data_IF_451638017025
#
_entry.id   IF_451638017025
#
_cell.length_a   1.000
_cell.length_b   1.000
_cell.length_c   1.000
_cell.angle_alpha   90.00
_cell.angle_beta   90.00
_cell.angle_gamma   90.00
#
_symmetry.space_group_name_H-M   'P 1'
#
loop_
_entity.id
_entity.type
_entity.pdbx_description
1 polymer ?
#
# COMPACT_ATOMS: atom_id res chain seq x y z
N UNK A 1 -27.74 15.29 73.47
CA UNK A 1 -28.36 15.15 71.97
C UNK A 1 -28.65 15.69 70.98
N UNK A 2 -28.30 16.98 70.73
CA UNK A 2 -28.63 17.81 69.48
C UNK A 2 -27.00 17.27 68.68
N UNK A 3 -25.81 17.42 69.49
CA UNK A 3 -24.22 17.22 69.05
C UNK A 3 -24.58 16.07 68.04
N UNK A 4 -24.81 14.78 68.65
CA UNK A 4 -24.78 13.46 67.88
C UNK A 4 -25.53 13.88 66.75
N UNK A 5 -26.32 14.32 66.95
CA UNK A 5 -27.21 14.47 65.51
C UNK A 5 -26.06 15.51 64.19
N UNK A 6 -25.94 16.29 64.71
CA UNK A 6 -25.27 17.81 64.37
C UNK A 6 -23.95 16.46 63.48
N UNK A 7 -23.02 15.80 64.46
CA UNK A 7 -21.89 15.01 64.18
C UNK A 7 -22.67 13.47 63.13
N UNK A 8 -23.34 13.58 63.35
CA UNK A 8 -23.83 12.45 61.98
C UNK A 8 -24.26 12.82 60.89
N UNK A 9 -24.94 13.95 60.93
CA UNK A 9 -25.17 15.10 59.70
C UNK A 9 -23.84 15.08 59.19
N UNK A 10 -22.89 15.79 59.58
CA UNK A 10 -21.72 16.04 59.05
C UNK A 10 -21.28 14.68 58.15
N UNK A 11 -20.89 13.72 59.27
CA UNK A 11 -20.32 12.53 58.59
C UNK A 11 -21.66 11.77 57.34
N UNK A 12 -22.38 11.97 57.31
CA UNK A 12 -23.68 11.80 56.22
C UNK A 12 -22.97 12.72 54.62
N UNK A 13 -23.16 14.32 55.17
CA UNK A 13 -22.93 15.07 54.36
C UNK A 13 -21.23 14.49 53.65
N UNK A 14 -20.61 14.36 54.31
CA UNK A 14 -19.32 14.11 54.01
C UNK A 14 -19.39 12.67 53.46
N UNK A 15 -19.62 11.87 53.25
CA UNK A 15 -19.87 10.57 53.21
C UNK A 15 -20.65 10.64 51.95
N UNK A 16 -22.06 11.22 51.65
CA UNK A 16 -22.46 11.44 50.28
C UNK A 16 -21.81 12.46 49.18
N UNK A 17 -20.55 13.67 49.58
CA UNK A 17 -19.63 14.10 48.79
C UNK A 17 -18.99 13.22 48.33
N UNK A 18 -18.01 12.53 49.18
CA UNK A 18 -17.47 11.66 48.60
C UNK A 18 -18.27 10.59 47.55
N UNK A 19 -19.08 10.09 47.90
CA UNK A 19 -19.60 9.10 47.01
C UNK A 19 -19.80 9.90 45.51
N UNK A 20 -20.39 11.32 45.37
CA UNK A 20 -20.65 11.86 44.63
C UNK A 20 -19.34 12.25 43.61
N UNK A 21 -18.56 13.00 44.33
CA UNK A 21 -16.91 12.72 43.39
C UNK A 21 -16.33 11.57 42.78
N UNK A 22 -16.50 10.29 43.42
CA UNK A 22 -15.69 9.30 43.14
C UNK A 22 -17.01 8.89 41.74
N UNK A 23 -18.31 9.00 41.95
CA UNK A 23 -19.31 8.66 40.51
C UNK A 23 -18.77 9.59 39.73
N UNK A 24 -18.74 10.67 39.84
CA UNK A 24 -18.16 11.91 38.26
C UNK A 24 -17.12 10.89 37.93
N UNK A 25 -15.94 10.94 38.75
CA UNK A 25 -14.41 10.36 38.21
C UNK A 25 -15.05 9.04 37.24
N UNK A 26 -15.62 7.93 37.56
CA UNK A 26 -16.36 7.10 37.03
C UNK A 26 -17.16 7.73 35.71
N UNK A 27 -17.34 8.54 35.56
CA UNK A 27 -18.52 8.66 34.63
C UNK A 27 -17.59 9.17 33.81
N UNK A 28 -16.71 10.07 33.78
CA UNK A 28 -16.04 10.72 33.07
C UNK A 28 -14.56 9.86 32.50
N UNK A 29 -14.45 8.53 33.33
CA UNK A 29 -13.61 7.46 32.52
C UNK A 29 -14.12 6.62 31.55
N UNK A 30 -15.47 6.67 32.05
CA UNK A 30 -16.14 5.24 31.05
C UNK A 30 -17.00 6.84 29.59
N UNK A 31 -16.99 7.22 29.96
CA UNK A 31 -17.18 8.45 28.53
C UNK A 31 -15.96 8.46 27.82
N UNK A 32 -14.98 8.74 28.14
CA UNK A 32 -13.29 8.66 27.66
C UNK A 32 -13.08 7.20 26.95
N UNK A 33 -13.34 6.30 27.73
CA UNK A 33 -13.23 4.48 27.34
C UNK A 33 -13.90 4.54 25.90
N UNK A 34 -15.71 5.17 26.16
CA UNK A 34 -16.47 4.62 25.46
C UNK A 34 -16.19 5.80 23.78
N UNK A 35 -15.08 6.69 23.72
CA UNK A 35 -15.01 7.43 23.32
C UNK A 35 -13.80 7.07 22.25
N UNK A 36 -12.80 6.27 22.81
CA UNK A 36 -11.84 5.83 22.53
C UNK A 36 -12.01 4.46 22.29
N UNK A 37 -13.52 3.61 22.31
CA UNK A 37 -13.73 2.18 21.59
C UNK A 37 -14.43 3.11 20.06
N UNK A 38 -15.19 3.26 20.38
CA UNK A 38 -15.47 4.13 19.09
C UNK A 38 -14.24 4.42 17.69
N UNK A 39 -13.28 5.35 18.60
CA UNK A 39 -12.61 5.76 17.67
C UNK A 39 -11.39 4.29 17.27
N UNK A 40 -11.44 4.10 17.75
CA UNK A 40 -10.45 2.33 17.64
C UNK A 40 -11.19 1.50 17.10
N UNK A 41 -12.18 1.13 16.50
CA UNK A 41 -12.90 0.64 15.86
C UNK A 41 -13.20 1.12 15.01
N UNK A 42 -13.36 2.28 14.06
CA UNK A 42 -13.52 3.31 13.35
C UNK A 42 -11.78 2.95 12.12
N UNK A 43 -10.84 3.23 13.03
CA UNK A 43 -9.72 3.13 12.44
C UNK A 43 -8.89 1.36 12.12
N UNK A 44 -9.81 0.38 12.91
CA UNK A 44 -9.79 -0.71 12.90
C UNK A 44 -10.60 -1.07 11.18
N UNK A 45 -11.93 -0.62 11.32
CA UNK A 45 -12.27 -0.97 9.91
C UNK A 45 -12.12 -0.45 8.59
N UNK A 46 -11.37 0.71 8.89
CA UNK A 46 -10.36 1.90 7.94
C UNK A 46 -9.42 0.86 7.27
N UNK A 47 -8.81 0.04 8.45
CA UNK A 47 -7.41 -0.15 7.85
C UNK A 47 -7.72 -1.61 7.27
N UNK A 48 -9.02 -2.79 7.80
CA UNK A 48 -9.12 -4.15 6.99
C UNK A 48 -9.83 -3.91 5.58
N UNK A 49 -10.30 -2.41 5.41
CA UNK A 49 -10.99 -2.27 3.91
C UNK A 49 -9.42 -1.39 3.33
N UNK A 50 -8.48 -0.82 3.42
CA UNK A 50 -7.13 -0.52 3.05
C UNK A 50 -6.96 -1.95 3.00
N UNK A 51 -6.51 -2.65 3.34
CA UNK A 51 -5.71 -3.91 3.25
C UNK A 51 -6.36 -5.14 2.60
N UNK A 52 -7.51 -4.90 2.55
CA UNK A 52 -8.59 -5.69 1.41
C UNK A 52 -8.40 -5.13 0.40
N UNK A 53 -8.37 -3.74 -0.27
CA UNK A 53 -7.90 -3.17 -1.33
C UNK A 53 -6.24 -3.78 -2.15
N UNK A 54 -5.70 -3.00 -0.80
CA UNK A 54 -4.40 -3.56 -1.40
C UNK A 54 -3.68 -5.12 -1.88
N UNK A 55 -4.54 -6.17 -1.02
CA UNK A 55 -4.47 -7.44 -1.29
C UNK A 55 -5.15 -7.76 -2.65
N UNK A 56 -6.25 -6.99 -3.04
CA UNK A 56 -6.80 -6.72 -4.23
C UNK A 56 -6.51 -6.61 -5.28
N UNK A 57 -5.62 -5.68 -5.07
CA UNK A 57 -4.60 -5.19 -6.31
C UNK A 57 -3.17 -5.81 -6.62
N UNK A 58 -3.06 -6.45 -5.23
CA UNK A 58 -1.59 -7.34 -5.25
C UNK A 58 -2.35 -8.73 -6.14
N UNK A 59 -2.92 -9.28 -5.90
CA UNK A 59 -3.91 -10.62 -6.68
C UNK A 59 -3.57 -10.06 -8.45
N UNK A 60 -3.97 -9.12 -8.75
CA UNK A 60 -3.89 -8.46 -10.04
C UNK A 60 -2.88 -8.41 -10.29
N UNK A 61 -1.44 -7.84 -9.81
CA UNK A 61 -0.39 -8.12 -10.29
C UNK A 61 0.41 -9.61 -10.77
N UNK A 62 -0.11 -11.03 -10.08
CA UNK A 62 0.47 -11.79 -10.80
C UNK A 62 -0.38 -12.39 -12.13
N UNK A 63 -1.44 -12.24 -12.65
CA UNK A 63 -1.95 -12.75 -13.85
C UNK A 63 -0.92 -11.74 -14.73
N UNK A 64 -0.70 -10.27 -14.49
CA UNK A 64 -0.08 -9.08 -15.45
C UNK A 64 1.25 -9.84 -15.51
N UNK A 65 1.93 -10.03 -14.64
CA UNK A 65 3.34 -10.97 -14.54
C UNK A 65 3.61 -11.94 -15.24
N UNK A 66 1.99 -12.78 -15.80
CA UNK A 66 2.45 -13.95 -16.72
C UNK A 66 2.03 -13.66 -17.98
N UNK A 67 0.90 -12.26 -18.23
CA UNK A 67 0.66 -11.69 -19.60
C UNK A 67 1.76 -11.04 -19.99
N UNK A 68 2.58 -10.25 -19.48
CA UNK A 68 4.00 -9.61 -19.74
C UNK A 68 4.86 -10.43 -20.14
N UNK A 69 5.06 -11.98 -19.37
CA UNK A 69 5.97 -12.80 -19.80
C UNK A 69 5.62 -13.13 -21.52
N UNK A 70 4.66 -13.58 -21.43
CA UNK A 70 3.83 -14.55 -22.78
C UNK A 70 4.05 -13.69 -23.65
N UNK A 71 3.76 -12.19 -23.63
CA UNK A 71 4.27 -11.19 -24.43
C UNK A 71 5.63 -11.00 -25.25
N UNK A 72 6.34 -11.19 -23.91
CA UNK A 72 7.50 -10.75 -24.29
C UNK A 72 8.20 -12.14 -24.71
N UNK A 73 7.22 -13.31 -24.64
CA UNK A 73 8.14 -14.89 -25.06
C UNK A 73 7.76 -14.50 -26.46
N UNK A 74 6.55 -14.21 -26.79
CA UNK A 74 6.06 -14.31 -28.37
C UNK A 74 6.61 -13.22 -29.42
N UNK A 75 7.25 -11.55 -28.82
CA UNK A 75 8.39 -10.99 -29.27
C UNK A 75 9.46 -11.27 -29.40
N UNK A 76 9.98 -12.25 -28.41
CA UNK A 76 11.33 -12.80 -28.71
C UNK A 76 11.47 -13.41 -30.32
N UNK A 77 10.62 -14.63 -30.27
CA UNK A 77 10.06 -15.28 -31.18
C UNK A 77 9.72 -14.71 -32.71
N UNK A 78 9.14 -13.60 -32.65
CA UNK A 78 8.90 -12.77 -33.55
C UNK A 78 10.22 -12.07 -34.67
N UNK A 79 11.30 -11.55 -33.32
CA UNK A 79 12.55 -11.24 -33.24
C UNK A 79 13.32 -11.97 -34.26
N UNK A 80 12.93 -13.25 -33.35
CA UNK A 80 14.09 -14.34 -33.80
C UNK A 80 14.21 -14.76 -35.47
N UNK A 81 12.49 -15.18 -35.70
CA UNK A 81 12.49 -15.06 -37.17
C UNK A 81 12.20 -13.98 -37.91
N UNK A 82 12.32 -12.98 -37.53
CA UNK A 82 12.31 -11.56 -38.70
C UNK A 82 14.03 -11.40 -38.92
N UNK A 83 14.81 -12.12 -37.81
CA UNK A 83 16.53 -11.95 -37.63
C UNK A 83 16.61 -13.43 -38.86
N UNK A 84 16.30 -14.50 -39.17
CA UNK A 84 16.34 -15.16 -39.54
C UNK A 84 15.98 -15.60 -41.01
N UNK A 85 14.77 -14.49 -41.67
CA UNK A 85 14.61 -13.93 -42.70
C UNK A 85 15.76 -12.89 -43.10
N UNK A 86 16.27 -12.03 -42.29
CA UNK A 86 17.36 -10.88 -42.60
C UNK A 86 18.42 -11.80 -42.95
N UNK A 87 19.12 -13.03 -42.40
CA UNK A 87 20.10 -13.63 -42.51
C UNK A 87 20.12 -14.07 -43.87
N UNK A 88 18.25 -14.39 -44.12
CA UNK A 88 18.07 -15.68 -45.27
C UNK A 88 18.21 -14.60 -46.71
N UNK A 89 18.12 -13.30 -46.65
CA UNK A 89 17.98 -12.11 -47.51
C UNK A 89 19.25 -11.87 -48.40
N UNK A 90 20.11 -11.98 -46.58
CA UNK A 90 21.61 -11.48 -46.95
C UNK A 90 22.31 -12.46 -47.59
N UNK A 91 21.88 -14.08 -48.01
CA UNK A 91 22.77 -15.02 -48.03
C UNK A 91 22.00 -15.09 -50.01
N UNK A 92 20.82 -15.20 -50.03
CA UNK A 92 20.45 -16.06 -51.09
C UNK A 92 19.44 -14.88 -51.84
N UNK A 93 19.41 -13.47 -51.06
CA UNK A 93 17.95 -12.55 -51.71
C UNK A 93 18.69 -12.01 -52.81
N UNK A 94 17.51 -11.02 -53.64
CA UNK A 94 18.02 -9.78 -54.77
C UNK A 94 19.13 -9.37 -54.47
N UNK A 95 19.89 -8.78 -55.17
CA UNK A 95 21.30 -8.31 -54.31
C UNK A 95 20.49 -6.39 -54.27
N UNK A 96 19.41 -5.69 -54.55
CA UNK A 96 18.88 -4.79 -54.43
C UNK A 96 18.25 -4.78 -53.06
N UNK A 97 18.10 -6.12 -52.20
CA UNK A 97 17.38 -6.24 -50.87
C UNK A 97 18.80 -6.66 -49.97
N UNK A 98 20.01 -6.81 -50.27
CA UNK A 98 21.00 -7.76 -49.59
C UNK A 98 21.38 -6.48 -49.13
N UNK A 99 21.84 -5.16 -49.68
CA UNK A 99 22.30 -4.26 -48.73
C UNK A 99 20.91 -3.42 -47.80
N UNK A 100 20.00 -3.86 -48.05
CA UNK A 100 19.09 -2.68 -47.10
C UNK A 100 18.34 -3.26 -45.40
N UNK A 101 19.00 -4.92 -45.59
CA UNK A 101 18.73 -5.38 -44.51
C UNK A 101 19.79 -5.90 -43.62
N UNK A 102 18.94 -5.19 -42.20
CA UNK A 102 19.99 -5.35 -40.81
C UNK A 102 19.43 -6.19 -39.94
N UNK A 103 19.86 -7.64 -39.75
CA UNK A 103 19.61 -8.18 -38.31
C UNK A 103 18.80 -7.50 -37.17
N UNK A 104 17.71 -7.36 -36.41
CA UNK A 104 17.22 -6.96 -35.60
C UNK A 104 18.58 -7.00 -33.98
N UNK A 105 18.60 -7.91 -33.83
CA UNK A 105 19.81 -8.35 -33.00
C UNK A 105 21.02 -7.48 -32.70
N UNK A 106 20.69 -7.16 -33.86
CA UNK A 106 22.48 -5.93 -34.35
C UNK A 106 22.66 -4.70 -34.19
N UNK A 107 21.04 -4.26 -33.59
CA UNK A 107 20.54 -3.14 -33.20
C UNK A 107 21.03 -2.75 -31.90
N UNK A 108 22.25 -2.86 -31.39
CA UNK A 108 22.74 -2.31 -30.16
C UNK A 108 21.53 -0.94 -29.60
N UNK A 109 20.68 -0.80 -29.02
CA UNK A 109 20.38 0.22 -28.15
C UNK A 109 20.81 0.25 -26.99
N UNK A 110 21.46 1.22 -26.67
CA UNK A 110 22.74 1.17 -25.52
C UNK A 110 21.28 1.47 -24.41
N UNK A 111 21.63 1.12 -23.02
CA UNK A 111 20.89 1.08 -22.16
C UNK A 111 20.95 2.42 -21.74
N UNK A 112 19.74 3.19 -21.92
CA UNK A 112 19.99 4.83 -20.73
C UNK A 112 19.46 4.04 -19.07
N UNK A 113 20.89 4.20 -18.20
CA UNK A 113 20.49 4.21 -17.00
C UNK A 113 19.58 5.17 -16.77
N UNK A 114 18.75 4.82 -16.03
CA UNK A 114 18.17 5.86 -15.54
C UNK A 114 18.36 6.33 -13.49
N UNK A 115 19.05 7.91 -13.75
CA UNK A 115 19.78 8.36 -12.73
C UNK A 115 18.20 9.10 -11.90
N UNK A 116 18.31 7.94 -10.75
CA UNK A 116 17.41 8.55 -9.56
C UNK A 116 18.43 9.31 -8.91
N UNK A 117 17.80 10.75 -8.65
CA UNK A 117 18.56 11.46 -8.25
C UNK A 117 17.82 12.02 -6.72
N UNK A 118 19.05 11.37 -5.64
CA UNK A 118 18.31 11.62 -4.67
C UNK A 118 18.14 12.73 -4.32
N UNK A 119 16.64 13.74 -3.65
CA UNK A 119 17.35 14.83 -3.47
C UNK A 119 17.06 14.50 -1.98
N UNK A 120 18.11 15.05 -1.31
CA UNK A 120 18.29 15.34 0.45
C UNK A 120 17.61 16.68 0.32
N UNK A 121 16.76 16.78 1.04
CA UNK A 121 16.04 18.10 1.66
C UNK A 121 17.56 18.57 2.52
N UNK A 122 17.15 20.06 2.54
CA UNK A 122 18.46 20.56 3.88
C UNK A 122 17.45 20.42 4.88
N UNK A 123 17.59 20.34 6.35
CA UNK A 123 17.29 21.10 7.48
C UNK A 123 17.94 21.86 7.96
#
# INVERSE_FOLDING_TARGET
>A
MFELFSLYREWQEEKAKKISETQEEIENKIETADALSIKLLQRFNYSVTSMRSTSHNLAEVRPLQVEVGELKGRLTEVISNCDALCKRIAAEGPESLRSSVQPFTTSKMEPRESETLDLKTQS
#
